data_IF_380323926156
#
_entry.id   IF_380323926156
#
_cell.length_a   1.000
_cell.length_b   1.000
_cell.length_c   1.000
_cell.angle_alpha   90.00
_cell.angle_beta   90.00
_cell.angle_gamma   90.00
#
_symmetry.space_group_name_H-M   'P 1'
#
loop_
_entity.id
_entity.type
_entity.pdbx_description
1 polymer ?
#
# COMPACT_ATOMS: atom_id res chain seq x y z
N UNK A 1 5.95 -30.45 -10.07
CA UNK A 1 5.23 -31.04 -8.91
C UNK A 1 4.40 -32.45 -8.87
N UNK A 2 3.96 -33.24 -7.61
CA UNK A 2 4.15 -34.71 -7.94
C UNK A 2 2.99 -34.59 -6.31
N UNK A 3 2.26 -35.96 -6.05
CA UNK A 3 1.95 -36.28 -5.29
C UNK A 3 -0.11 -35.99 -5.30
N UNK A 4 -0.52 -34.92 -6.41
CA UNK A 4 -1.78 -34.61 -6.58
C UNK A 4 -2.51 -35.96 -6.65
N UNK A 5 -3.89 -35.61 -5.49
CA UNK A 5 -4.62 -36.91 -6.07
C UNK A 5 -5.74 -36.84 -7.01
N UNK A 6 -5.15 -36.97 -8.38
CA UNK A 6 -6.12 -36.85 -9.56
C UNK A 6 -6.19 -35.50 -10.12
N UNK A 7 -5.90 -34.64 -9.75
CA UNK A 7 -6.39 -33.44 -9.59
C UNK A 7 -4.86 -32.73 -10.72
N UNK A 8 -3.16 -33.21 -11.18
CA UNK A 8 -2.85 -32.93 -11.64
C UNK A 8 -3.36 -32.88 -12.98
N UNK A 9 -1.99 -32.22 -13.68
CA UNK A 9 -2.06 -32.21 -15.25
C UNK A 9 -3.10 -33.08 -16.24
N UNK A 10 -4.08 -33.27 -16.76
CA UNK A 10 -4.33 -34.35 -17.98
C UNK A 10 -3.49 -34.47 -18.89
N UNK A 11 -3.77 -36.04 -19.55
CA UNK A 11 -2.79 -37.26 -20.36
C UNK A 11 -2.53 -35.99 -21.39
N UNK A 12 -3.13 -35.11 -22.13
CA UNK A 12 -2.76 -34.18 -23.37
C UNK A 12 -2.06 -33.80 -23.19
N UNK A 13 -0.98 -33.07 -21.61
CA UNK A 13 -0.50 -31.93 -21.22
C UNK A 13 1.09 -32.63 -22.31
N UNK A 14 1.19 -32.14 -23.49
CA UNK A 14 2.62 -32.13 -24.00
C UNK A 14 4.12 -31.86 -23.41
N UNK A 15 4.04 -30.59 -22.16
CA UNK A 15 4.63 -29.60 -21.53
C UNK A 15 4.99 -30.81 -20.58
N UNK A 16 3.95 -31.69 -19.97
CA UNK A 16 4.22 -31.87 -18.88
C UNK A 16 4.84 -33.38 -18.57
N UNK A 17 4.61 -34.63 -19.63
CA UNK A 17 5.13 -35.42 -20.31
C UNK A 17 6.19 -35.07 -20.78
N UNK A 18 6.76 -33.56 -21.04
CA UNK A 18 8.13 -33.88 -21.87
C UNK A 18 9.28 -33.54 -20.75
N UNK A 19 8.87 -32.77 -19.64
CA UNK A 19 9.49 -32.35 -18.67
C UNK A 19 9.62 -33.74 -17.73
N UNK A 20 8.58 -34.34 -17.49
CA UNK A 20 9.07 -35.63 -16.30
C UNK A 20 10.12 -36.46 -17.26
N UNK A 21 10.04 -36.95 -18.83
CA UNK A 21 10.43 -37.62 -19.46
C UNK A 21 12.23 -37.08 -19.32
N UNK A 22 12.32 -36.00 -19.21
CA UNK A 22 13.47 -35.10 -19.25
C UNK A 22 14.14 -35.59 -17.95
N UNK A 23 13.16 -35.49 -16.76
CA UNK A 23 13.54 -35.65 -15.41
C UNK A 23 13.71 -37.60 -15.21
N UNK A 24 13.16 -38.14 -15.52
CA UNK A 24 13.38 -39.45 -15.74
C UNK A 24 15.06 -40.12 -16.18
N UNK A 25 14.92 -39.48 -17.46
CA UNK A 25 16.26 -39.79 -18.36
C UNK A 25 17.36 -39.14 -17.35
N UNK A 26 17.43 -37.87 -17.01
CA UNK A 26 18.24 -37.26 -15.77
C UNK A 26 18.63 -38.37 -15.02
N UNK A 27 17.79 -39.16 -14.03
CA UNK A 27 17.99 -40.31 -13.40
C UNK A 27 18.31 -41.48 -13.59
N UNK A 28 18.29 -41.76 -15.05
CA UNK A 28 19.17 -42.80 -15.53
C UNK A 28 17.83 -43.84 -16.17
N UNK A 29 16.87 -43.09 -15.62
CA UNK A 29 15.39 -44.23 -16.02
C UNK A 29 14.79 -43.70 -17.50
N UNK A 30 15.00 -44.80 -18.54
CA UNK A 30 14.95 -44.65 -20.03
C UNK A 30 13.83 -45.15 -19.68
N UNK A 31 11.85 -43.62 -20.34
CA UNK A 31 11.14 -44.48 -20.15
C UNK A 31 10.04 -43.83 -21.01
N UNK A 32 9.41 -44.50 -22.28
CA UNK A 32 8.82 -44.22 -23.09
C UNK A 32 7.25 -43.57 -22.69
N UNK A 33 7.34 -42.24 -22.94
CA UNK A 33 6.46 -41.14 -23.21
C UNK A 33 5.30 -41.60 -23.13
N UNK A 34 4.26 -43.11 -23.79
CA UNK A 34 3.48 -43.28 -23.72
C UNK A 34 2.62 -44.14 -22.76
N UNK A 35 3.47 -44.84 -21.71
CA UNK A 35 3.30 -44.94 -20.34
C UNK A 35 2.99 -44.42 -19.40
N UNK A 36 3.49 -42.93 -19.54
CA UNK A 36 3.79 -42.54 -18.13
C UNK A 36 2.09 -42.12 -18.38
N UNK A 37 2.01 -42.07 -16.48
CA UNK A 37 0.27 -41.24 -16.28
C UNK A 37 0.57 -40.29 -15.32
N UNK A 38 0.34 -39.08 -15.52
CA UNK A 38 0.40 -37.92 -15.16
C UNK A 38 -0.60 -37.51 -14.04
N UNK A 39 -1.72 -38.29 -14.33
CA UNK A 39 -2.72 -37.11 -12.64
C UNK A 39 -2.58 -36.84 -12.09
N UNK A 40 -1.25 -37.19 -11.11
CA UNK A 40 -0.91 -36.82 -9.85
C UNK A 40 0.44 -36.04 -9.99
N UNK A 41 0.86 -35.72 -11.15
CA UNK A 41 2.06 -34.70 -11.08
C UNK A 41 1.08 -33.09 -12.21
N UNK A 42 1.55 -32.41 -11.37
CA UNK A 42 1.61 -30.92 -12.31
C UNK A 42 2.75 -30.18 -12.70
N UNK A 43 3.01 -29.65 -14.07
CA UNK A 43 3.79 -28.46 -14.02
C UNK A 43 3.58 -27.81 -13.72
N UNK A 44 4.08 -26.70 -12.87
CA UNK A 44 4.34 -25.35 -11.75
C UNK A 44 5.27 -24.38 -12.00
N UNK A 45 4.95 -23.53 -12.57
CA UNK A 45 5.73 -22.31 -12.20
C UNK A 45 6.15 -21.94 -10.67
N UNK A 46 7.29 -21.72 -10.41
CA UNK A 46 8.08 -21.22 -9.20
C UNK A 46 8.53 -20.21 -8.98
N UNK A 47 8.31 -19.22 -7.95
CA UNK A 47 8.93 -18.03 -7.69
C UNK A 47 8.92 -17.71 -6.18
N UNK A 48 9.82 -16.66 -6.09
CA UNK A 48 10.39 -16.31 -4.20
C UNK A 48 10.71 -15.14 -5.20
N UNK A 49 10.45 -14.28 -3.92
CA UNK A 49 10.63 -13.35 -3.69
C UNK A 49 12.39 -12.96 -2.74
N UNK A 50 13.71 -12.60 -3.13
CA UNK A 50 14.41 -12.45 -2.63
C UNK A 50 14.72 -11.21 -2.25
N UNK A 51 15.28 -11.02 -0.36
CA UNK A 51 15.44 -9.75 -0.34
C UNK A 51 17.09 -9.42 -0.40
N UNK A 52 17.21 -8.31 -0.38
CA UNK A 52 18.93 -8.10 -0.62
C UNK A 52 19.97 -8.52 0.60
N UNK A 53 19.53 -8.44 1.72
CA UNK A 53 20.05 -8.90 2.99
C UNK A 53 20.13 -10.32 3.33
N UNK A 54 19.76 -11.24 2.18
CA UNK A 54 19.26 -12.91 2.70
C UNK A 54 20.80 -13.53 1.82
N UNK A 55 21.59 -14.19 3.23
CA UNK A 55 22.40 -14.68 2.79
C UNK A 55 22.08 -16.41 2.25
N UNK A 56 23.42 -17.04 2.20
CA UNK A 56 23.67 -18.48 1.91
C UNK A 56 22.67 -19.36 2.94
N UNK A 57 21.99 -20.22 3.31
CA UNK A 57 21.27 -20.83 4.48
C UNK A 57 20.07 -19.86 3.94
N UNK A 58 19.35 -18.34 4.22
CA UNK A 58 18.53 -18.38 4.41
C UNK A 58 17.13 -19.14 3.95
N UNK A 59 15.61 -19.26 4.42
CA UNK A 59 14.88 -19.70 3.88
C UNK A 59 13.65 -18.50 3.48
N UNK A 60 13.77 -18.89 2.59
CA UNK A 60 12.23 -17.84 1.60
C UNK A 60 10.80 -18.47 1.59
N UNK A 61 9.69 -17.59 1.31
CA UNK A 61 8.73 -18.12 1.00
C UNK A 61 8.90 -18.50 -0.32
N UNK A 62 7.72 -19.49 -0.83
CA UNK A 62 7.70 -20.13 -2.05
C UNK A 62 6.77 -19.96 -2.97
N UNK A 63 6.18 -19.43 -4.06
CA UNK A 63 5.07 -19.47 -4.57
C UNK A 63 5.14 -20.32 -5.71
N UNK A 64 3.82 -21.18 -5.97
CA UNK A 64 4.17 -22.07 -6.47
C UNK A 64 2.53 -21.65 -7.42
N UNK A 65 2.39 -22.11 -9.20
CA UNK A 65 1.65 -21.44 -9.42
C UNK A 65 1.44 -22.62 -10.87
N UNK A 66 0.10 -23.22 -10.88
CA UNK A 66 -0.20 -24.47 -12.43
C UNK A 66 -0.19 -23.68 -13.32
N UNK A 67 1.22 -23.65 -14.14
CA UNK A 67 1.43 -23.47 -15.91
C UNK A 67 0.32 -24.40 -16.67
N UNK A 68 -0.03 -25.67 -16.32
CA UNK A 68 -0.73 -26.89 -17.04
C UNK A 68 -2.39 -26.81 -16.80
N UNK A 69 -3.20 -27.72 -17.09
CA UNK A 69 -4.68 -27.95 -16.95
C UNK A 69 -4.49 -28.09 -15.32
N UNK A 70 -4.19 -28.43 -14.37
CA UNK A 70 -4.24 -28.71 -13.04
C UNK A 70 -5.41 -28.36 -12.51
N UNK A 71 -6.24 -29.48 -12.07
CA UNK A 71 -7.68 -28.97 -11.20
C UNK A 71 -7.44 -28.27 -9.86
N UNK A 72 -6.07 -28.80 -9.36
CA UNK A 72 -6.11 -28.30 -7.95
C UNK A 72 -4.37 -29.31 -7.48
N UNK A 73 -3.92 -27.93 -7.03
CA UNK A 73 -2.55 -27.93 -6.55
C UNK A 73 -2.25 -28.86 -5.32
N UNK A 74 -3.52 -28.89 -4.20
CA UNK A 74 -3.67 -29.31 -2.84
C UNK A 74 -3.26 -30.33 -2.72
N UNK A 75 -2.34 -30.88 -1.43
CA UNK A 75 -1.61 -32.11 -1.34
C UNK A 75 -0.18 -32.73 -2.19
N UNK A 76 0.06 -31.61 -2.42
CA UNK A 76 1.33 -31.30 -3.78
C UNK A 76 2.34 -31.13 -3.05
N UNK A 77 3.49 -32.04 -3.76
CA UNK A 77 4.90 -31.51 -3.15
C UNK A 77 5.77 -31.10 -4.58
N UNK A 78 6.55 -30.39 -4.32
CA UNK A 78 7.10 -29.33 -5.19
C UNK A 78 8.96 -30.47 -4.93
N UNK A 79 9.15 -31.16 -6.16
CA UNK A 79 10.15 -31.75 -6.22
C UNK A 79 11.18 -30.39 -5.86
N UNK A 80 13.11 -30.83 -5.77
CA UNK A 80 13.86 -30.00 -5.54
C UNK A 80 13.70 -28.99 -7.20
N UNK A 81 13.67 -27.50 -7.11
CA UNK A 81 13.43 -26.74 -8.65
C UNK A 81 14.41 -25.52 -8.03
N UNK A 82 15.55 -25.24 -9.03
CA UNK A 82 16.38 -24.42 -8.92
C UNK A 82 15.22 -23.14 -9.41
N UNK A 83 15.77 -21.90 -8.32
CA UNK A 83 15.10 -20.56 -8.99
C UNK A 83 16.29 -19.63 -9.48
N UNK A 84 16.22 -18.96 -10.71
CA UNK A 84 17.38 -17.93 -10.96
C UNK A 84 16.71 -16.66 -11.54
N UNK A 85 17.59 -16.16 -11.37
CA UNK A 85 17.60 -14.74 -11.77
C UNK A 85 17.94 -14.26 -12.82
N UNK A 86 17.36 -13.13 -13.48
CA UNK A 86 17.39 -12.40 -14.57
C UNK A 86 18.98 -12.79 -15.20
N UNK A 87 20.15 -12.83 -14.83
CA UNK A 87 21.16 -13.10 -14.75
C UNK A 87 21.72 -15.29 -15.15
N UNK A 88 20.79 -16.28 -15.41
CA UNK A 88 20.50 -17.06 -15.87
C UNK A 88 21.56 -17.76 -14.28
N UNK A 89 21.44 -17.15 -13.23
CA UNK A 89 22.15 -18.29 -12.23
C UNK A 89 21.46 -18.41 -11.15
N UNK A 90 21.43 -19.58 -10.44
CA UNK A 90 20.85 -19.88 -9.83
C UNK A 90 20.80 -19.31 -8.20
N UNK A 91 19.94 -18.67 -7.68
CA UNK A 91 19.86 -18.07 -6.12
C UNK A 91 19.13 -18.87 -5.26
N UNK A 92 18.51 -19.72 -5.30
CA UNK A 92 17.13 -20.27 -4.71
C UNK A 92 17.05 -21.53 -5.02
N UNK A 93 17.00 -22.65 -4.10
CA UNK A 93 16.74 -23.82 -4.39
C UNK A 93 15.02 -24.27 -3.52
N UNK A 94 14.47 -24.71 -4.24
CA UNK A 94 12.79 -24.39 -3.62
C UNK A 94 12.39 -25.55 -3.27
N UNK A 95 11.70 -26.44 -2.50
CA UNK A 95 11.20 -27.66 -2.43
C UNK A 95 10.33 -28.20 -0.81
N UNK A 96 9.26 -28.82 -1.58
CA UNK A 96 8.36 -29.07 -0.20
C UNK A 96 6.84 -29.07 -0.11
N UNK A 97 6.12 -29.03 0.83
CA UNK A 97 4.52 -29.46 0.73
C UNK A 97 4.05 -27.88 0.61
N UNK A 98 3.14 -27.74 -0.49
CA UNK A 98 2.68 -26.55 -0.79
C UNK A 98 1.13 -26.78 -0.17
N UNK A 99 0.66 -25.41 1.02
CA UNK A 99 -0.41 -25.31 1.46
C UNK A 99 -1.05 -24.41 0.01
N UNK A 100 -2.25 -24.77 0.01
CA UNK A 100 -3.45 -24.03 -0.64
C UNK A 100 -4.27 -23.09 0.15
N UNK A 101 -4.45 -22.02 0.01
CA UNK A 101 -5.44 -21.52 0.41
C UNK A 101 -6.88 -21.71 0.32
N UNK A 102 -7.36 -22.44 -0.55
CA UNK A 102 -8.81 -22.68 -0.80
C UNK A 102 -8.76 -24.12 -1.03
N UNK A 103 -10.49 -24.63 -1.39
CA UNK A 103 -10.77 -26.09 -1.36
C UNK A 103 -11.62 -26.06 -2.79
N UNK A 104 -11.86 -27.34 -3.74
CA UNK A 104 -12.68 -27.97 -4.88
C UNK A 104 -13.26 -29.00 -4.10
N UNK A 105 -14.58 -29.03 -4.35
CA UNK A 105 -15.34 -30.56 -4.36
C UNK A 105 -16.03 -30.53 -5.66
N UNK A 106 -16.10 -31.76 -5.95
CA UNK A 106 -16.68 -31.89 -7.39
C UNK A 106 -17.36 -33.04 -7.24
N UNK A 107 -18.52 -33.03 -7.24
CA UNK A 107 -19.40 -33.85 -7.09
C UNK A 107 -19.92 -34.38 -8.87
N UNK A 108 -20.74 -35.35 -8.91
CA UNK A 108 -20.75 -35.54 -10.86
C UNK A 108 -22.08 -35.02 -10.82
N UNK A 109 -22.82 -34.26 -10.32
CA UNK A 109 -23.52 -33.50 -10.81
C UNK A 109 -23.90 -31.77 -10.56
N UNK A 110 -22.82 -31.23 -9.10
CA UNK A 110 -22.53 -30.13 -8.94
C UNK A 110 -20.63 -30.46 -8.20
N UNK A 111 -20.34 -28.38 -8.49
CA UNK A 111 -18.81 -28.13 -8.21
C UNK A 111 -19.03 -27.13 -7.51
N UNK A 112 -18.57 -27.40 -6.40
CA UNK A 112 -18.60 -25.96 -5.22
C UNK A 112 -16.76 -25.72 -5.36
N UNK A 113 -16.32 -24.64 -5.74
CA UNK A 113 -15.09 -23.68 -5.65
C UNK A 113 -14.67 -22.86 -4.82
N UNK A 114 -14.40 -22.65 -3.61
CA UNK A 114 -14.05 -21.86 -3.30
C UNK A 114 -12.45 -21.34 -3.11
N UNK A 115 -12.02 -20.29 -3.76
CA UNK A 115 -10.86 -19.72 -3.90
C UNK A 115 -9.90 -20.53 -4.95
N UNK A 116 -8.87 -20.00 -5.05
CA UNK A 116 -7.81 -20.44 -6.25
C UNK A 116 -6.99 -21.58 -5.68
N UNK A 117 -7.27 -22.63 -5.97
CA UNK A 117 -6.67 -24.09 -6.06
C UNK A 117 -5.13 -24.43 -6.99
N UNK A 118 -5.21 -23.73 -7.78
CA UNK A 118 -4.13 -24.05 -8.50
C UNK A 118 -2.75 -23.18 -8.68
N UNK A 119 -3.18 -22.13 -7.18
CA UNK A 119 -1.62 -21.53 -6.36
C UNK A 119 -1.52 -21.65 -5.41
N UNK A 120 -0.35 -21.73 -4.35
CA UNK A 120 0.23 -22.30 -3.12
C UNK A 120 0.88 -21.02 -2.90
N UNK A 121 1.16 -21.81 -1.63
CA UNK A 121 2.66 -21.39 -0.61
C UNK A 121 3.35 -22.34 -0.04
N UNK A 122 4.46 -22.39 -0.38
CA UNK A 122 5.68 -23.17 0.59
C UNK A 122 6.42 -22.38 1.59
N UNK A 123 5.86 -22.40 3.10
CA UNK A 123 6.58 -21.26 4.14
C UNK A 123 7.84 -21.59 3.79
N UNK A 124 9.06 -20.93 4.18
CA UNK A 124 10.22 -21.34 3.96
C UNK A 124 10.88 -22.65 3.12
N UNK A 125 10.01 -22.83 1.93
CA UNK A 125 10.27 -23.65 0.83
C UNK A 125 11.57 -23.99 0.13
N UNK A 126 12.15 -22.19 0.45
CA UNK A 126 13.38 -21.93 -0.54
C UNK A 126 14.25 -21.40 0.63
N UNK A 127 15.42 -22.49 -0.52
CA UNK A 127 16.46 -22.39 0.71
C UNK A 127 17.78 -21.33 -0.53
N UNK A 128 18.09 -20.13 0.00
CA UNK A 128 19.38 -19.68 -0.62
C UNK A 128 20.52 -19.61 -0.32
N UNK A 129 20.82 -20.38 -2.15
CA UNK A 129 22.48 -21.08 -2.21
C UNK A 129 23.40 -19.28 -2.24
N UNK A 130 22.84 -18.35 -2.99
CA UNK A 130 23.78 -17.14 -3.31
C UNK A 130 23.04 -16.26 -3.14
N UNK A 131 23.91 -15.36 -2.10
CA UNK A 131 23.46 -13.85 -1.81
C UNK A 131 23.84 -12.97 -2.95
N UNK A 132 23.37 -12.22 -2.98
CA UNK A 132 23.25 -10.70 -3.74
C UNK A 132 24.37 -10.22 -2.83
N UNK A 133 25.45 -9.74 -3.85
CA UNK A 133 26.78 -9.19 -3.20
C UNK A 133 26.06 -7.99 -2.91
N UNK A 134 25.86 -7.34 -1.10
CA UNK A 134 25.81 -6.32 -1.04
C UNK A 134 26.52 -5.75 -0.07
N UNK A 135 27.79 -4.89 0.01
CA UNK A 135 28.68 -4.82 1.38
C UNK A 135 27.60 -2.84 2.03
N UNK A 136 26.90 -3.38 2.81
CA UNK A 136 25.95 -2.33 3.53
C UNK A 136 27.29 -1.43 4.15
N UNK A 137 28.36 -2.27 5.14
CA UNK A 137 28.92 -1.27 5.74
C UNK A 137 30.14 -0.54 5.21
N UNK A 138 30.17 -0.69 3.82
CA UNK A 138 31.07 -0.17 3.18
C UNK A 138 30.67 1.03 2.38
N UNK A 139 28.87 1.62 2.59
CA UNK A 139 28.54 2.64 2.31
C UNK A 139 28.67 3.96 2.93
N UNK A 140 29.41 4.86 1.98
CA UNK A 140 29.81 6.13 2.48
C UNK A 140 28.53 6.87 2.90
N UNK A 141 27.52 6.90 1.83
CA UNK A 141 26.51 7.69 1.44
C UNK A 141 24.84 6.22 1.49
N UNK A 142 24.37 7.20 2.51
CA UNK A 142 22.67 6.23 2.56
C UNK A 142 21.66 7.43 1.76
N UNK A 143 20.73 6.45 1.24
CA UNK A 143 19.65 7.68 0.51
C UNK A 143 18.04 7.09 1.28
N UNK A 144 18.01 8.05 2.09
CA UNK A 144 16.16 7.87 2.36
C UNK A 144 15.32 8.32 1.15
N UNK A 145 14.33 6.60 0.78
CA UNK A 145 12.82 7.48 -0.14
C UNK A 145 11.87 7.22 0.63
N UNK A 146 11.19 8.69 0.45
CA UNK A 146 9.66 8.83 1.19
C UNK A 146 8.85 7.79 0.43
N UNK A 147 7.68 7.61 0.76
CA UNK A 147 6.68 6.88 0.19
C UNK A 147 5.45 8.01 -0.64
N UNK A 148 5.52 8.89 -0.27
CA UNK A 148 4.74 10.50 -0.69
C UNK A 148 5.80 11.11 -0.50
N UNK A 149 6.40 12.12 -1.64
CA UNK A 149 6.59 13.08 -1.91
C UNK A 149 6.26 14.77 -1.24
N UNK A 150 7.31 15.03 -0.39
CA UNK A 150 6.76 16.23 0.18
C UNK A 150 8.20 17.07 0.77
N UNK A 151 8.37 18.51 0.34
CA UNK A 151 9.41 19.00 0.72
C UNK A 151 9.34 19.67 1.88
N UNK A 152 8.52 19.91 2.79
CA UNK A 152 8.49 20.12 4.11
C UNK A 152 9.07 18.75 4.72
N UNK A 153 8.32 17.56 4.55
CA UNK A 153 8.48 16.63 5.30
C UNK A 153 10.01 16.19 5.31
N UNK A 154 10.65 16.15 3.60
CA UNK A 154 12.01 15.72 3.15
C UNK A 154 13.17 16.90 4.52
N UNK A 155 12.69 17.88 4.07
CA UNK A 155 13.44 19.08 5.43
C UNK A 155 13.89 18.77 6.67
N UNK A 156 12.36 18.67 7.15
CA UNK A 156 12.25 17.89 8.48
C UNK A 156 12.97 16.70 8.89
N UNK A 157 12.86 15.98 8.08
CA UNK A 157 13.61 14.47 8.00
C UNK A 157 15.22 14.72 8.32
N UNK A 158 15.61 15.88 7.46
CA UNK A 158 17.02 15.98 7.37
C UNK A 158 17.68 16.74 8.58
N UNK A 159 16.63 17.58 8.85
CA UNK A 159 16.86 19.04 10.07
C UNK A 159 17.03 17.32 11.78
N UNK A 160 16.07 16.47 11.80
CA UNK A 160 15.81 15.43 12.90
C UNK A 160 17.00 14.62 12.38
N UNK A 161 17.59 14.69 11.72
CA UNK A 161 18.78 13.47 11.64
C UNK A 161 19.95 14.18 11.82
N UNK A 162 20.19 15.00 11.33
CA UNK A 162 21.73 16.16 11.48
C UNK A 162 21.34 16.34 13.23
N UNK A 163 20.09 16.85 13.69
CA UNK A 163 20.16 16.80 15.60
C UNK A 163 20.68 15.77 15.84
N UNK A 164 20.19 14.35 15.71
CA UNK A 164 20.24 13.18 15.94
C UNK A 164 21.96 12.40 15.98
N UNK A 165 22.69 12.97 14.77
CA UNK A 165 23.81 12.60 14.74
C UNK A 165 24.95 14.03 14.99
N UNK A 166 24.05 15.37 15.51
CA UNK A 166 25.94 16.00 15.64
C UNK A 166 26.39 16.79 14.75
N UNK A 167 25.39 17.10 14.00
CA UNK A 167 26.23 17.72 12.76
C UNK A 167 25.27 17.70 11.38
N UNK A 168 25.96 18.42 9.94
CA UNK A 168 25.09 18.42 8.76
C UNK A 168 25.49 17.31 8.14
N UNK A 169 25.37 15.82 8.39
CA UNK A 169 25.51 14.66 7.70
C UNK A 169 24.31 14.34 6.98
N UNK A 170 23.34 15.25 7.12
CA UNK A 170 21.98 14.31 6.43
C UNK A 170 21.36 16.29 5.54
N UNK A 171 21.02 15.63 4.36
CA UNK A 171 19.87 17.11 3.31
C UNK A 171 19.31 16.75 2.55
N UNK A 172 17.96 17.22 2.24
CA UNK A 172 16.80 16.79 1.47
C UNK A 172 17.55 17.36 -0.02
N UNK A 173 17.50 16.21 -0.83
CA UNK A 173 18.02 15.86 -2.42
C UNK A 173 16.46 16.87 -3.08
N UNK A 174 15.80 16.50 -2.39
CA UNK A 174 14.30 16.54 -3.66
C UNK A 174 12.98 16.07 -2.32
N UNK A 175 11.73 16.26 -3.03
CA UNK A 175 10.63 15.82 -2.46
C UNK A 175 10.40 14.42 -1.86
N UNK A 176 11.39 13.60 -2.68
CA UNK A 176 11.39 12.04 -1.77
C UNK A 176 12.38 11.36 -1.46
N UNK A 177 13.94 12.39 -1.65
CA UNK A 177 14.78 11.98 -0.68
C UNK A 177 15.89 12.47 -0.33
N UNK A 178 15.89 11.79 0.84
CA UNK A 178 17.24 12.48 1.72
C UNK A 178 18.40 11.86 1.52
N UNK A 179 19.57 12.41 1.48
CA UNK A 179 20.47 11.84 1.32
C UNK A 179 21.19 12.48 2.90
N UNK A 180 22.04 10.92 3.56
CA UNK A 180 22.71 10.98 4.75
C UNK A 180 23.85 10.76 3.65
N UNK A 181 25.47 11.16 4.42
CA UNK A 181 26.62 11.45 4.55
C UNK A 181 26.79 10.57 5.48
N UNK A 182 27.61 8.84 5.46
CA UNK A 182 27.66 8.42 6.90
C UNK A 182 29.16 9.23 7.56
N UNK A 183 28.38 9.74 9.18
CA UNK A 183 29.35 10.09 10.06
C UNK A 183 30.86 9.40 10.41
N UNK A 184 32.07 9.63 10.60
CA UNK A 184 33.01 8.71 10.70
C UNK A 184 32.89 7.59 11.89
N UNK A 185 32.65 7.81 12.60
CA UNK A 185 32.18 6.61 13.55
C UNK A 185 31.20 5.64 13.20
N UNK A 186 30.30 5.79 12.32
CA UNK A 186 29.68 4.70 11.50
C UNK A 186 30.23 3.93 10.54
N UNK A 187 31.08 4.60 10.21
CA UNK A 187 31.93 3.87 8.61
C UNK A 187 32.41 2.46 8.54
N UNK A 188 32.44 1.98 9.87
CA UNK A 188 32.81 0.27 9.59
C UNK A 188 31.69 -0.40 10.52
N UNK A 189 30.51 0.25 10.61
CA UNK A 189 29.32 -0.49 11.07
C UNK A 189 28.00 0.35 11.26
N UNK A 190 27.36 0.31 10.17
CA UNK A 190 26.37 1.23 9.58
C UNK A 190 24.99 0.94 10.60
N UNK A 191 24.95 -0.52 10.96
CA UNK A 191 23.72 -0.79 11.82
C UNK A 191 23.00 -0.25 12.98
N UNK A 192 24.34 0.43 13.86
CA UNK A 192 23.40 1.33 14.87
C UNK A 192 23.24 3.02 14.20
N UNK A 193 23.65 3.23 13.28
CA UNK A 193 23.26 4.25 12.42
C UNK A 193 21.56 4.17 12.22
N UNK A 194 21.88 2.77 11.35
CA UNK A 194 20.44 2.60 11.05
C UNK A 194 19.20 2.45 12.13
N UNK A 195 19.78 1.56 12.69
CA UNK A 195 18.87 1.46 13.87
C UNK A 195 18.36 3.38 15.06
N UNK A 196 19.21 3.85 15.04
CA UNK A 196 18.86 5.41 15.04
C UNK A 196 17.84 5.96 14.48
N UNK A 197 18.19 6.23 12.91
CA UNK A 197 17.82 6.62 12.03
C UNK A 197 16.06 6.01 11.79
N UNK A 198 15.60 4.61 12.27
CA UNK A 198 14.52 3.78 12.14
C UNK A 198 13.43 4.67 13.45
N UNK A 199 14.48 4.74 14.78
CA UNK A 199 13.43 5.31 15.98
C UNK A 199 13.48 6.81 15.52
N UNK A 200 13.41 7.32 14.70
CA UNK A 200 13.03 9.14 14.88
C UNK A 200 11.72 9.50 14.21
N UNK A 201 11.08 9.80 15.04
CA UNK A 201 10.03 10.19 15.16
C UNK A 201 9.93 11.72 14.16
N UNK A 202 9.44 12.03 13.27
CA UNK A 202 9.09 12.80 12.33
C UNK A 202 7.52 12.91 11.92
N UNK A 203 6.96 14.18 12.58
CA UNK A 203 5.89 14.74 11.76
C UNK A 203 5.47 15.14 10.70
N UNK A 204 5.24 13.92 9.18
CA UNK A 204 4.56 14.01 8.10
C UNK A 204 3.91 15.29 8.42
N UNK A 205 4.29 16.46 6.94
CA UNK A 205 2.86 17.42 6.51
C UNK A 205 2.05 16.47 5.96
N UNK A 206 1.06 16.86 5.86
CA UNK A 206 0.12 16.29 4.96
C UNK A 206 -1.08 17.00 4.21
N UNK A 207 -1.27 16.55 2.61
CA UNK A 207 -1.67 17.35 1.91
C UNK A 207 -3.27 17.21 2.55
N UNK A 208 -4.07 18.63 2.67
CA UNK A 208 -4.93 18.66 3.20
C UNK A 208 -6.06 17.42 2.37
N UNK A 209 -6.68 16.57 2.85
CA UNK A 209 -7.85 15.35 1.88
C UNK A 209 -8.87 15.22 2.89
N UNK A 210 -10.03 14.88 1.84
CA UNK A 210 -11.26 14.91 2.10
C UNK A 210 -11.24 13.48 1.32
N UNK A 211 -12.26 12.41 1.49
CA UNK A 211 -12.62 11.23 1.64
C UNK A 211 -13.72 10.86 1.81
N UNK A 212 -14.54 11.01 0.35
CA UNK A 212 -16.11 10.37 0.49
C UNK A 212 -16.60 9.20 -0.37
N UNK A 213 -16.62 8.21 0.10
CA UNK A 213 -17.57 7.14 -0.04
C UNK A 213 -18.93 7.57 -0.39
N UNK A 214 -19.22 7.43 -1.77
CA UNK A 214 -20.43 7.51 -2.41
C UNK A 214 -21.58 6.71 -1.92
N UNK A 215 -21.36 5.12 -1.86
CA UNK A 215 -22.08 3.90 -1.32
C UNK A 215 -22.66 4.18 0.17
N UNK A 216 -21.84 4.72 1.03
CA UNK A 216 -22.21 4.79 1.78
C UNK A 216 -22.60 6.06 2.82
N UNK A 217 -22.23 7.42 1.77
CA UNK A 217 -22.14 8.79 2.24
C UNK A 217 -21.19 8.74 3.27
N UNK A 218 -19.89 8.16 3.54
CA UNK A 218 -19.18 8.49 4.45
C UNK A 218 -18.28 10.06 4.19
N UNK A 219 -18.06 10.63 4.92
CA UNK A 219 -17.67 11.57 4.81
C UNK A 219 -16.12 11.45 5.82
N UNK A 220 -14.70 11.41 5.14
CA UNK A 220 -13.76 11.29 6.27
C UNK A 220 -13.01 12.91 5.89
N UNK A 221 -12.34 13.32 6.58
CA UNK A 221 -11.77 14.79 7.11
C UNK A 221 -10.44 14.91 7.15
N UNK A 222 -9.45 15.13 6.49
CA UNK A 222 -8.15 15.61 6.52
C UNK A 222 -8.06 16.60 7.93
N UNK A 223 -6.97 17.03 8.88
CA UNK A 223 -6.78 17.61 10.03
C UNK A 223 -7.10 19.28 9.14
N UNK A 224 -6.25 19.39 8.48
CA UNK A 224 -5.72 20.93 7.72
C UNK A 224 -6.85 21.47 6.28
N UNK A 225 -8.43 20.74 6.42
CA UNK A 225 -8.89 21.00 5.42
C UNK A 225 -9.80 22.54 5.91
N UNK A 226 -9.42 23.58 5.05
CA UNK A 226 -10.09 24.54 5.10
C UNK A 226 -11.11 25.05 3.78
N UNK A 227 -12.05 26.05 4.22
CA UNK A 227 -13.24 26.07 3.05
C UNK A 227 -12.65 28.47 2.95
N UNK A 228 -12.42 28.44 1.79
CA UNK A 228 -12.45 30.09 1.87
C UNK A 228 -13.81 30.65 1.51
N UNK A 229 -14.05 31.84 1.52
CA UNK A 229 -15.64 32.85 1.27
C UNK A 229 -15.81 32.18 -0.27
N UNK A 230 -17.25 31.37 -0.22
CA UNK A 230 -17.80 30.95 -1.45
C UNK A 230 -19.53 30.96 -1.16
N UNK A 231 -19.84 30.93 -2.26
CA UNK A 231 -21.58 30.82 -2.59
C UNK A 231 -21.74 29.25 -3.66
N UNK A 232 -22.52 28.42 -2.90
CA UNK A 232 -22.56 27.30 -4.05
C UNK A 232 -24.34 27.05 -3.73
N UNK A 233 -25.05 27.51 -5.00
CA UNK A 233 -26.16 26.65 -5.36
C UNK A 233 -26.05 25.27 -5.96
N UNK A 234 -26.97 24.57 -5.31
CA UNK A 234 -27.12 22.81 -6.23
C UNK A 234 -28.63 22.82 -5.98
N UNK A 235 -30.03 22.20 -6.92
CA UNK A 235 -30.73 22.46 -7.09
C UNK A 235 -31.44 23.37 -6.35
N UNK A 236 -32.53 23.55 -4.81
CA UNK A 236 -33.35 24.28 -4.35
C UNK A 236 -32.36 24.84 -2.95
N UNK A 237 -30.61 24.25 -3.04
CA UNK A 237 -29.84 24.62 -2.02
C UNK A 237 -28.93 25.75 -2.48
N UNK A 238 -28.52 26.63 -1.20
CA UNK A 238 -27.62 27.26 -1.85
C UNK A 238 -27.04 27.80 0.00
N UNK A 239 -25.84 27.65 -0.64
CA UNK A 239 -25.01 27.82 0.50
C UNK A 239 -23.59 28.74 0.43
N UNK A 240 -23.90 29.68 1.26
CA UNK A 240 -22.23 30.99 1.31
C UNK A 240 -21.82 30.28 2.86
N UNK A 241 -20.31 30.82 2.22
CA UNK A 241 -19.22 30.59 3.49
C UNK A 241 -18.52 32.01 3.88
N UNK A 242 -18.72 32.23 4.88
CA UNK A 242 -18.18 33.89 4.95
C UNK A 242 -17.23 33.83 6.58
N UNK A 243 -16.09 34.29 6.09
CA UNK A 243 -15.43 34.41 7.02
C UNK A 243 -15.51 35.82 8.23
N UNK A 244 -15.97 35.68 9.74
CA UNK A 244 -16.01 36.65 10.27
C UNK A 244 -15.18 36.51 11.58
N UNK A 245 -13.91 37.95 11.67
CA UNK A 245 -13.43 38.07 13.11
C UNK A 245 -14.26 38.94 14.03
N UNK A 246 -14.25 38.24 14.79
CA UNK A 246 -14.99 39.26 16.18
C UNK A 246 -13.74 39.33 16.89
N UNK A 247 -14.08 40.64 17.35
CA UNK A 247 -12.80 41.51 18.20
C UNK A 247 -13.05 41.86 19.26
N UNK A 248 -13.33 40.96 20.65
CA UNK A 248 -13.79 41.40 21.86
C UNK A 248 -12.62 42.42 21.94
N UNK A 249 -12.83 43.77 22.19
CA UNK A 249 -12.56 44.76 22.84
C UNK A 249 -12.99 44.61 24.27
N UNK A 250 -11.56 44.93 25.28
CA UNK A 250 -12.04 45.30 26.98
C UNK A 250 -12.60 46.75 26.74
N UNK A 251 -13.41 47.11 27.92
CA UNK A 251 -14.14 48.47 27.99
C UNK A 251 -13.02 49.25 28.78
N UNK A 252 -13.52 50.53 28.39
CA UNK A 252 -12.32 51.65 28.81
C UNK A 252 -11.93 51.18 30.50
N UNK A 253 -10.65 51.29 30.76
CA UNK A 253 -10.16 51.13 31.97
C UNK A 253 -9.79 49.69 32.26
N UNK A 254 -10.10 48.60 31.57
CA UNK A 254 -9.55 47.03 32.21
C UNK A 254 -8.17 47.18 31.51
N UNK A 255 -7.25 46.65 32.39
CA UNK A 255 -6.12 45.92 31.58
C UNK A 255 -5.91 44.56 30.91
N UNK A 256 -7.10 44.06 30.39
CA UNK A 256 -7.20 43.23 29.48
C UNK A 256 -6.20 42.71 28.21
N UNK A 257 -5.80 41.95 28.24
CA UNK A 257 -5.13 42.12 26.69
C UNK A 257 -6.39 41.33 25.40
N UNK A 258 -6.47 41.90 24.51
CA UNK A 258 -7.48 41.82 23.01
C UNK A 258 -7.13 40.20 22.49
N UNK A 259 -8.06 39.77 22.70
CA UNK A 259 -8.10 38.08 22.49
C UNK A 259 -8.79 38.14 21.22
N UNK A 260 -8.87 37.70 20.12
CA UNK A 260 -9.04 37.51 18.77
C UNK A 260 -10.31 35.93 18.70
N UNK A 261 -11.02 35.74 19.52
CA UNK A 261 -11.47 34.61 19.24
C UNK A 261 -12.50 34.26 18.07
N UNK A 262 -11.88 33.35 17.10
CA UNK A 262 -13.32 32.85 15.91
C UNK A 262 -14.40 32.49 16.53
N UNK A 263 -15.40 32.86 16.05
CA UNK A 263 -17.09 32.37 16.36
C UNK A 263 -17.52 32.24 15.14
N UNK A 264 -18.53 31.36 15.22
CA UNK A 264 -18.94 30.59 13.77
C UNK A 264 -20.41 30.57 14.17
N UNK A 265 -21.35 31.15 13.67
CA UNK A 265 -22.56 30.82 13.29
C UNK A 265 -23.10 30.36 12.35
N UNK A 266 -24.20 29.01 11.92
CA UNK A 266 -24.37 28.78 10.68
C UNK A 266 -26.15 28.64 11.09
N UNK A 267 -26.60 29.00 10.09
CA UNK A 267 -27.54 29.24 9.65
C UNK A 267 -28.63 28.28 8.40
N UNK A 268 -29.20 27.38 8.71
CA UNK A 268 -29.37 27.11 7.48
C UNK A 268 -31.36 27.03 7.67
N UNK A 269 -31.70 27.45 6.09
CA UNK A 269 -33.09 27.36 6.33
C UNK A 269 -33.83 26.71 4.32
N UNK A 270 -34.99 25.98 4.71
CA UNK A 270 -35.11 25.36 3.46
C UNK A 270 -36.41 26.42 3.46
N UNK A 271 -36.57 27.06 2.31
CA UNK A 271 -37.69 28.22 1.71
C UNK A 271 -36.94 29.13 0.64
N UNK A 272 -37.57 28.89 -0.27
CA UNK A 272 -37.53 29.84 -1.51
C UNK A 272 -36.62 31.05 -1.37
N UNK A 273 -34.88 30.54 -2.12
CA UNK A 273 -34.76 32.14 -2.49
C UNK A 273 -33.89 32.98 -1.20
N UNK A 274 -33.38 32.35 -0.13
CA UNK A 274 -32.28 33.32 0.21
C UNK A 274 -31.06 32.70 0.39
N UNK A 275 -29.75 33.65 0.35
CA UNK A 275 -28.58 33.36 0.78
C UNK A 275 -28.32 33.28 1.84
N UNK A 276 -27.71 31.91 2.13
CA UNK A 276 -27.20 31.83 3.81
C UNK A 276 -25.87 32.20 3.90
N UNK A 277 -25.75 32.96 4.23
CA UNK A 277 -23.96 33.70 4.77
C UNK A 277 -23.46 33.14 5.79
N UNK A 278 -22.79 31.94 5.81
CA UNK A 278 -21.84 31.10 6.65
C UNK A 278 -20.32 31.99 6.63
N UNK A 279 -20.38 32.32 8.15
CA UNK A 279 -18.94 33.27 8.34
C UNK A 279 -18.18 31.98 8.70
N UNK A 280 -16.99 32.16 8.21
CA UNK A 280 -15.90 30.75 8.73
C UNK A 280 -16.15 29.60 9.24
N UNK A 281 -16.72 29.43 8.52
CA UNK A 281 -17.05 27.53 8.31
C UNK A 281 -16.13 26.50 8.61
N UNK A 282 -15.75 25.84 9.28
CA UNK A 282 -14.91 24.36 9.20
C UNK A 282 -15.59 23.72 8.10
N UNK A 283 -14.73 22.46 7.26
CA UNK A 283 -15.67 21.62 6.38
C UNK A 283 -16.62 20.69 7.21
N UNK A 284 -16.29 20.52 8.88
CA UNK A 284 -17.06 19.77 9.77
C UNK A 284 -18.22 20.05 9.55
N UNK A 285 -18.39 21.66 9.88
CA UNK A 285 -19.89 22.41 9.88
C UNK A 285 -20.60 22.15 9.22
N UNK A 286 -19.72 22.46 7.79
CA UNK A 286 -20.89 22.40 6.10
C UNK A 286 -21.26 20.98 5.94
N UNK A 287 -20.53 20.08 6.74
CA UNK A 287 -21.16 18.52 6.29
C UNK A 287 -22.54 18.35 7.18
N UNK A 288 -21.87 18.99 8.39
CA UNK A 288 -23.31 18.62 9.39
C UNK A 288 -24.50 19.41 9.18
N UNK A 289 -24.55 20.80 8.72
CA UNK A 289 -25.56 21.36 8.24
C UNK A 289 -25.89 20.84 7.23
N UNK A 290 -25.19 20.36 6.03
CA UNK A 290 -25.84 19.93 4.85
C UNK A 290 -26.63 18.28 5.24
N UNK A 291 -26.24 17.47 6.24
CA UNK A 291 -26.84 16.24 6.77
C UNK A 291 -27.55 16.77 7.40
N UNK A 292 -27.54 17.78 8.50
CA UNK A 292 -29.04 18.19 9.08
C UNK A 292 -30.33 18.42 8.40
N UNK A 293 -29.88 18.76 6.83
CA UNK A 293 -30.96 19.45 5.84
C UNK A 293 -31.81 18.02 5.11
N UNK A 294 -30.85 16.94 5.30
CA UNK A 294 -31.18 15.80 4.77
C UNK A 294 -30.62 15.42 3.34
N UNK A 295 -29.78 16.36 3.15
CA UNK A 295 -28.57 16.38 1.88
C UNK A 295 -28.64 15.07 1.93
N UNK A 296 -28.31 14.18 0.29
CA UNK A 296 -28.20 13.01 -0.15
C UNK A 296 -26.48 12.81 -0.29
N UNK A 297 -25.88 11.76 -0.02
CA UNK A 297 -24.85 12.09 -0.42
C UNK A 297 -23.78 12.37 -1.88
N UNK A 298 -25.09 12.66 -3.12
CA UNK A 298 -24.38 12.61 -4.14
C UNK A 298 -24.54 13.91 -4.14
N UNK A 299 -25.25 14.51 -3.38
CA UNK A 299 -25.43 16.10 -2.93
C UNK A 299 -24.32 17.26 -2.29
N UNK A 300 -23.95 16.16 -1.55
CA UNK A 300 -22.60 16.52 -0.48
C UNK A 300 -21.40 16.28 -1.62
N UNK A 301 -21.03 15.11 -2.69
CA UNK A 301 -20.11 15.51 -3.60
C UNK A 301 -20.24 16.52 -4.45
N UNK A 302 -21.39 16.45 -5.33
CA UNK A 302 -21.24 17.84 -6.02
C UNK A 302 -21.36 19.30 -5.79
N UNK A 303 -21.25 19.16 -4.10
CA UNK A 303 -21.11 20.22 -3.20
C UNK A 303 -19.30 20.78 -3.34
N UNK A 304 -19.52 19.84 -2.70
CA UNK A 304 -17.59 19.30 -2.72
C UNK A 304 -16.93 19.87 -3.90
N UNK A 305 -17.42 19.29 -4.68
CA UNK A 305 -16.94 18.88 -6.45
C UNK A 305 -16.52 20.36 -7.16
N UNK A 306 -17.47 21.22 -6.52
CA UNK A 306 -18.40 22.85 -7.16
C UNK A 306 -17.07 23.83 -6.26
N UNK A 307 -17.08 23.22 -4.96
CA UNK A 307 -15.92 24.16 -4.20
C UNK A 307 -14.93 24.08 -4.03
N UNK A 308 -14.16 22.66 -4.57
CA UNK A 308 -12.85 22.12 -5.11
C UNK A 308 -12.62 23.07 -6.63
N UNK A 309 -13.46 22.83 -7.42
CA UNK A 309 -13.92 23.04 -8.61
C UNK A 309 -13.25 25.14 -8.76
N UNK A 310 -14.09 25.42 -7.87
CA UNK A 310 -13.99 27.30 -7.70
C UNK A 310 -13.23 27.64 -6.90
N UNK A 311 -12.37 26.74 -6.40
CA UNK A 311 -10.74 27.11 -5.43
C UNK A 311 -10.81 27.07 -3.95
N UNK A 312 -12.22 27.24 -3.90
CA UNK A 312 -12.57 27.32 -2.09
C UNK A 312 -12.52 26.68 -1.36
N UNK A 313 -12.61 25.06 -1.80
CA UNK A 313 -11.98 24.28 -0.99
C UNK A 313 -10.39 23.66 -0.94
N UNK A 314 -9.94 24.04 0.10
CA UNK A 314 -8.81 24.07 0.28
C UNK A 314 -8.19 22.60 0.46
N UNK A 315 -8.52 21.35 -0.74
CA UNK A 315 -8.22 19.98 -0.14
C UNK A 315 -8.49 18.98 -1.32
N UNK A 316 -7.78 18.27 -1.33
CA UNK A 316 -7.71 17.07 -2.51
C UNK A 316 -9.12 16.66 -2.32
N UNK A 317 -10.34 16.25 -3.21
CA UNK A 317 -11.52 15.09 -3.34
C UNK A 317 -11.12 14.06 -3.79
N UNK A 318 -11.20 12.64 -3.03
CA UNK A 318 -11.50 11.40 -3.42
C UNK A 318 -12.44 11.09 -2.96
N UNK A 319 -13.24 10.39 -4.24
CA UNK A 319 -14.55 9.84 -4.25
C UNK A 319 -14.17 8.10 -4.22
N UNK A 320 -14.99 7.39 -3.43
CA UNK A 320 -14.54 6.24 -3.29
C UNK A 320 -15.74 5.26 -3.70
#
# INVERSE_FOLDING_TARGET
>A
MVGLAGTGDKKDSVFTLSSMKNMMDRMGIGVNSSALKIKNVASVMVTARMPVSSKPGSRLDVTVSSVGDATSLLGGVLLQTALKGVDGKTYCLAQGSLTVGGFSVTGAAASTQKNVNTVGLIPGGGIVERGIPFEFNQQDKLTLNMRVGDFSTAQQIAERLNAAMGGPYARAVDAMSVSVDVPPQYKSNLVPLMASVENLEVTPDTAAKVVVDEKTGTVVLGRDVRISRAAVAHGNLQITVQESQQVSQPGPFSQGQTVVTPQTDINVREETRRLVMVEGATLQELVDGLNAIGATPRDLISILRSLQVSGSLHAELEVI
#
